data_IF_223321035132
#
_entry.id   IF_223321035132
#
_cell.length_a   1.000
_cell.length_b   1.000
_cell.length_c   1.000
_cell.angle_alpha   90.00
_cell.angle_beta   90.00
_cell.angle_gamma   90.00
#
_symmetry.space_group_name_H-M   'P 1'
#
loop_
_entity.id
_entity.type
_entity.pdbx_description
1 polymer ?
#
# COMPACT_ATOMS: atom_id res chain seq x y z
N UNK A 1 6.51 -10.59 -15.85
CA UNK A 1 6.68 -10.65 -14.29
C UNK A 1 8.55 -10.62 -13.85
N UNK A 2 9.09 -10.44 -13.16
CA UNK A 2 10.32 -10.74 -13.00
C UNK A 2 10.97 -11.87 -12.55
N UNK A 3 11.84 -12.68 -12.90
CA UNK A 3 12.58 -13.82 -12.74
C UNK A 3 13.71 -13.25 -12.13
N UNK A 4 13.84 -13.92 -10.71
CA UNK A 4 15.04 -13.14 -10.09
C UNK A 4 16.25 -14.31 -9.37
N UNK A 5 16.84 -14.46 -10.21
CA UNK A 5 18.18 -15.77 -9.80
C UNK A 5 19.11 -15.37 -8.65
N UNK A 6 19.86 -15.76 -8.18
CA UNK A 6 20.72 -15.55 -6.74
C UNK A 6 21.71 -16.89 -7.69
N UNK A 7 23.17 -16.20 -6.93
CA UNK A 7 24.29 -16.95 -7.00
C UNK A 7 24.52 -18.57 -6.18
N UNK A 8 23.80 -18.38 -5.19
CA UNK A 8 23.91 -19.45 -4.35
C UNK A 8 22.82 -19.07 -3.09
N UNK A 9 22.22 -20.41 -2.36
CA UNK A 9 20.84 -20.16 -1.88
C UNK A 9 21.08 -19.31 -0.77
N UNK A 10 22.00 -18.99 0.27
CA UNK A 10 22.13 -18.11 0.78
C UNK A 10 22.03 -16.18 0.52
N UNK A 11 22.40 -16.30 -0.84
CA UNK A 11 22.25 -15.13 -1.77
C UNK A 11 21.03 -14.82 -1.64
N UNK A 12 20.16 -16.02 -2.48
CA UNK A 12 18.92 -16.39 -2.72
C UNK A 12 18.17 -16.12 -1.37
N UNK A 13 18.38 -16.28 -0.25
CA UNK A 13 17.64 -16.05 1.64
C UNK A 13 17.72 -14.46 1.15
N UNK A 14 18.80 -14.00 1.54
CA UNK A 14 19.31 -12.19 1.12
C UNK A 14 18.29 -11.34 0.43
N UNK A 15 18.32 -11.79 -0.80
CA UNK A 15 17.57 -11.04 -2.18
C UNK A 15 15.95 -11.14 -1.29
N UNK A 16 15.46 -12.36 -1.13
CA UNK A 16 14.38 -12.30 -0.56
C UNK A 16 13.78 -11.43 1.10
N UNK A 17 14.84 -11.46 1.61
CA UNK A 17 15.41 -10.35 2.82
C UNK A 17 14.56 -9.04 2.51
N UNK A 18 15.36 -8.43 1.09
CA UNK A 18 15.62 -6.91 1.12
C UNK A 18 14.11 -7.03 0.10
N UNK A 19 13.58 -8.22 -0.61
CA UNK A 19 12.16 -8.04 -1.01
C UNK A 19 11.15 -7.82 0.23
N UNK A 20 11.32 -8.80 0.63
CA UNK A 20 10.20 -8.95 2.19
C UNK A 20 10.93 -7.60 2.91
N UNK A 21 11.27 -6.83 2.80
CA UNK A 21 11.56 -5.14 3.58
C UNK A 21 11.01 -3.70 2.63
N UNK A 22 10.57 -4.87 1.56
CA UNK A 22 9.82 -3.66 1.08
C UNK A 22 8.48 -3.68 0.88
N UNK A 23 7.75 -4.95 1.21
CA UNK A 23 6.15 -5.21 1.47
C UNK A 23 5.97 -5.72 0.03
N UNK A 24 7.10 -6.58 -1.02
CA UNK A 24 6.29 -6.61 -2.12
C UNK A 24 5.85 -8.04 -2.58
N UNK A 25 5.09 -8.20 -3.14
CA UNK A 25 4.21 -9.44 -3.41
C UNK A 25 5.03 -10.31 -3.81
N UNK A 26 5.60 -11.12 -3.54
CA UNK A 26 6.77 -12.08 -4.26
C UNK A 26 6.34 -14.32 -4.46
N UNK A 27 6.75 -14.36 -5.74
CA UNK A 27 6.48 -15.76 -5.44
C UNK A 27 7.98 -16.26 -5.09
N UNK A 28 7.77 -17.32 -4.19
CA UNK A 28 9.26 -18.22 -3.86
C UNK A 28 9.26 -19.61 -4.44
N UNK A 29 10.58 -19.61 -5.25
CA UNK A 29 10.45 -20.94 -5.62
C UNK A 29 11.86 -21.78 -4.96
N UNK A 30 12.22 -22.64 -5.46
CA UNK A 30 13.15 -23.11 -4.83
C UNK A 30 14.74 -22.98 -5.04
N UNK A 31 14.91 -21.88 -6.49
CA UNK A 31 16.17 -20.90 -7.05
C UNK A 31 15.73 -19.89 -7.40
N UNK A 32 14.62 -19.81 -7.85
CA UNK A 32 14.48 -17.72 -7.80
C UNK A 32 13.50 -17.52 -7.28
N UNK A 33 13.15 -16.35 -7.03
CA UNK A 33 12.03 -15.20 -6.84
C UNK A 33 11.31 -14.91 -7.81
N UNK A 34 9.88 -14.38 -7.85
CA UNK A 34 9.26 -14.09 -9.06
C UNK A 34 8.61 -13.00 -8.08
N UNK A 35 8.78 -11.31 -8.66
CA UNK A 35 8.01 -10.20 -8.30
C UNK A 35 7.20 -9.75 -9.86
N UNK A 36 6.48 -8.54 -9.57
CA UNK A 36 5.73 -7.52 -10.50
C UNK A 36 6.80 -6.72 -11.22
N UNK A 37 6.71 -6.35 -12.41
CA UNK A 37 7.74 -5.71 -13.01
C UNK A 37 7.71 -4.04 -12.16
N UNK A 38 8.92 -3.96 -11.69
CA UNK A 38 9.39 -2.59 -11.23
C UNK A 38 10.56 -2.61 -11.54
N UNK A 39 10.93 -1.27 -12.33
CA UNK A 39 12.40 -0.56 -12.75
C UNK A 39 12.68 -0.74 -11.50
N UNK A 40 12.75 -0.14 -10.55
CA UNK A 40 13.34 0.91 -9.53
C UNK A 40 13.92 -0.31 -8.42
N UNK A 41 12.99 -1.85 -8.30
CA UNK A 41 13.53 -2.77 -7.63
C UNK A 41 14.26 -3.58 -8.38
N UNK A 42 14.16 -3.83 -9.68
CA UNK A 42 15.27 -4.30 -10.92
C UNK A 42 16.45 -3.33 -10.44
N UNK A 43 17.02 -2.26 -10.60
CA UNK A 43 17.73 -1.74 -10.25
C UNK A 43 18.49 -1.81 -9.45
N UNK A 44 17.94 -1.95 -7.89
CA UNK A 44 18.40 -2.20 -6.80
C UNK A 44 18.98 -3.87 -6.58
N UNK A 45 18.25 -5.01 -6.94
CA UNK A 45 18.30 -6.18 -7.02
C UNK A 45 19.25 -6.20 -8.15
N UNK A 46 19.70 -6.10 -9.12
CA UNK A 46 21.21 -6.21 -9.85
C UNK A 46 22.57 -5.21 -9.47
N UNK A 47 22.10 -4.25 -8.38
CA UNK A 47 22.96 -4.28 -7.57
C UNK A 47 23.06 -4.91 -6.76
N UNK A 48 22.72 -5.45 -5.96
CA UNK A 48 23.27 -6.44 -5.07
C UNK A 48 23.79 -7.87 -5.86
N UNK A 49 23.60 -7.97 -7.53
CA UNK A 49 24.28 -8.96 -7.82
C UNK A 49 23.02 -10.14 -8.48
N UNK A 50 22.27 -9.89 -7.93
CA UNK A 50 21.35 -10.83 -8.66
C UNK A 50 21.03 -10.62 -10.41
N UNK A 51 20.75 -12.25 -10.96
CA UNK A 51 20.35 -11.66 -12.57
C UNK A 51 18.66 -11.46 -12.64
N UNK A 52 18.06 -10.64 -13.09
CA UNK A 52 16.85 -10.44 -13.39
C UNK A 52 16.47 -10.48 -15.20
N UNK A 53 15.58 -11.57 -15.11
CA UNK A 53 14.96 -11.70 -16.63
C UNK A 53 14.01 -11.24 -16.71
N UNK A 54 13.31 -10.90 -17.58
CA UNK A 54 11.82 -10.22 -17.99
C UNK A 54 11.05 -11.50 -18.47
N UNK A 55 9.79 -12.45 -17.82
CA UNK A 55 9.17 -12.97 -18.23
C UNK A 55 7.59 -12.91 -18.34
N UNK A 56 7.21 -14.13 -19.04
CA UNK A 56 5.36 -14.13 -19.31
C UNK A 56 5.10 -15.15 -18.75
N UNK A 57 4.70 -15.44 -17.38
CA UNK A 57 4.33 -16.58 -16.64
C UNK A 57 3.04 -16.04 -16.35
N UNK A 58 2.48 -17.20 -15.08
CA UNK A 58 1.22 -16.51 -14.32
C UNK A 58 2.25 -16.24 -12.62
N UNK A 59 1.56 -15.21 -12.21
CA UNK A 59 2.03 -15.02 -10.79
C UNK A 59 0.74 -15.74 -9.81
N UNK A 60 1.87 -16.29 -8.94
CA UNK A 60 1.39 -16.32 -7.59
C UNK A 60 2.28 -16.36 -6.24
N UNK A 61 1.77 -15.08 -5.87
CA UNK A 61 2.63 -14.78 -4.80
C UNK A 61 2.78 -15.75 -3.52
N UNK A 62 3.58 -15.31 -2.75
CA UNK A 62 2.92 -15.92 -0.98
C UNK A 62 2.48 -15.29 -0.17
N UNK A 63 1.78 -15.84 0.57
CA UNK A 63 0.69 -15.44 1.29
C UNK A 63 1.11 -15.24 2.48
N UNK A 64 0.90 -14.02 2.81
CA UNK A 64 1.43 -13.49 4.24
C UNK A 64 1.07 -14.50 5.53
N UNK A 65 1.82 -14.78 6.49
CA UNK A 65 1.78 -15.35 7.65
C UNK A 65 0.24 -15.08 8.18
N UNK A 66 -0.12 -13.75 8.43
CA UNK A 66 -1.93 -13.57 9.17
C UNK A 66 -2.79 -13.81 8.33
N UNK A 67 -2.42 -13.99 7.05
CA UNK A 67 -3.69 -14.17 5.96
C UNK A 67 -4.84 -14.84 6.06
N UNK A 68 -4.82 -15.73 7.20
CA UNK A 68 -5.97 -16.47 7.79
C UNK A 68 -6.54 -16.78 8.94
N UNK A 69 -5.85 -15.64 9.74
CA UNK A 69 -6.46 -15.48 11.13
C UNK A 69 -7.27 -13.79 11.62
N UNK A 70 -7.90 -13.36 10.29
CA UNK A 70 -8.98 -12.51 10.06
C UNK A 70 -10.33 -13.42 9.31
N UNK A 71 -11.16 -13.33 10.14
CA UNK A 71 -12.43 -14.03 9.75
C UNK A 71 -12.95 -13.16 9.04
N UNK A 72 -13.52 -13.34 7.97
CA UNK A 72 -13.96 -12.70 6.67
C UNK A 72 -15.09 -11.36 6.42
N UNK A 73 -14.95 -10.94 5.58
CA UNK A 73 -16.62 -10.01 5.05
C UNK A 73 -15.89 -9.55 3.98
N UNK A 74 -15.53 -9.52 2.83
CA UNK A 74 -15.64 -8.84 1.47
C UNK A 74 -16.79 -9.43 0.27
N UNK A 75 -17.66 -9.74 0.90
CA UNK A 75 -18.90 -9.30 -0.13
C UNK A 75 -20.35 -9.81 0.67
N UNK A 76 -21.03 -8.85 0.28
CA UNK A 76 -22.43 -9.29 -0.51
C UNK A 76 -23.50 -7.66 -0.40
N UNK A 77 -24.39 -7.44 -0.83
CA UNK A 77 -24.87 -6.78 -1.47
C UNK A 77 -26.12 -6.04 0.01
N UNK A 78 -26.11 -4.30 -0.43
CA UNK A 78 -27.70 -3.73 -0.39
C UNK A 78 -28.07 -2.75 0.11
N UNK A 79 -28.07 -1.80 -0.12
CA UNK A 79 -29.49 -0.74 -0.05
C UNK A 79 -28.90 0.56 -0.86
N UNK A 80 -29.96 0.83 -1.94
CA UNK A 80 -29.78 2.53 -2.33
C UNK A 80 -31.57 3.03 -1.02
N UNK A 81 -30.77 4.47 -0.66
CA UNK A 81 -31.26 5.29 -0.10
C UNK A 81 -31.50 5.48 -0.55
N UNK A 82 -32.09 6.32 -1.60
CA UNK A 82 -32.19 7.66 -2.33
C UNK A 82 -33.12 8.13 -1.16
N UNK A 83 -33.25 9.21 0.05
CA UNK A 83 -34.23 10.03 0.50
C UNK A 83 -33.73 11.09 0.57
N UNK A 84 -34.17 11.95 -1.20
CA UNK A 84 -34.64 13.27 -1.15
C UNK A 84 -35.65 13.22 0.19
N UNK A 85 -35.55 13.97 0.81
CA UNK A 85 -36.27 14.97 2.20
C UNK A 85 -35.38 15.88 2.52
N UNK A 86 -35.91 17.44 1.96
CA UNK A 86 -35.50 18.86 2.24
C UNK A 86 -36.28 19.09 2.96
N UNK A 87 -35.13 19.51 4.64
CA UNK A 87 -35.85 20.08 5.46
C UNK A 87 -34.71 21.41 5.55
N UNK A 88 -34.91 22.99 4.95
CA UNK A 88 -34.06 23.83 5.16
C UNK A 88 -34.80 24.78 6.33
N UNK A 89 -34.00 24.85 7.37
CA UNK A 89 -33.94 25.87 8.17
C UNK A 89 -33.06 26.96 8.26
N UNK A 90 -33.35 27.82 7.37
CA UNK A 90 -33.19 29.28 7.49
C UNK A 90 -33.58 29.48 8.60
N UNK A 91 -32.42 30.05 9.39
CA UNK A 91 -32.83 31.09 10.80
C UNK A 91 -31.88 32.01 10.14
N UNK A 92 -31.88 33.03 9.65
CA UNK A 92 -31.48 34.84 9.46
C UNK A 92 -31.85 35.18 10.55
N UNK A 93 -30.68 35.76 11.57
CA UNK A 93 -30.85 37.17 12.40
C UNK A 93 -29.12 37.45 12.33
N UNK A 94 -29.40 38.54 11.80
CA UNK A 94 -28.11 39.18 11.32
C UNK A 94 -27.88 40.21 12.70
N UNK A 95 -26.76 40.60 13.45
CA UNK A 95 -26.40 41.53 13.94
C UNK A 95 -25.05 41.69 14.18
N UNK A 96 -24.12 42.47 13.36
CA UNK A 96 -22.81 43.13 13.41
C UNK A 96 -22.64 43.90 14.89
N UNK A 97 -21.81 43.80 15.30
CA UNK A 97 -20.51 44.98 15.40
C UNK A 97 -19.54 44.35 16.81
N UNK A 98 -18.61 45.52 15.91
CA UNK A 98 -17.10 45.45 16.49
C UNK A 98 -16.76 45.31 18.32
N UNK A 99 -15.98 44.76 18.70
CA UNK A 99 -14.93 45.78 18.92
C UNK A 99 -13.29 45.30 19.09
N UNK A 100 -12.73 45.83 18.60
CA UNK A 100 -10.76 45.60 19.39
C UNK A 100 -10.90 46.53 19.55
N UNK A 101 -10.13 46.16 21.00
CA UNK A 101 -9.28 46.58 21.90
C UNK A 101 -7.59 46.48 22.28
N UNK A 102 -6.90 46.97 21.98
CA UNK A 102 -5.16 46.81 21.82
C UNK A 102 -5.02 47.13 23.54
N UNK A 103 -4.73 46.60 24.18
CA UNK A 103 -4.41 46.84 26.11
C UNK A 103 -2.86 46.16 25.91
N UNK A 104 -1.68 46.49 25.54
CA UNK A 104 -0.27 45.87 26.48
C UNK A 104 -0.33 45.94 27.42
N UNK A 105 0.37 45.31 28.44
CA UNK A 105 1.10 45.59 29.76
C UNK A 105 2.18 44.31 29.62
N UNK A 106 3.59 44.96 30.01
CA UNK A 106 4.46 44.53 30.48
C UNK A 106 4.82 44.47 32.15
N UNK A 107 5.76 43.11 32.24
CA UNK A 107 6.08 42.73 33.57
C UNK A 107 7.37 41.83 33.40
#
# INVERSE_FOLDING_TARGET
>A
IYDIRARDAVHLAELAWHIGNRHLAAGIEADRIVILRDHVIKAMLEGLGATVDEVSEPFKPVRGAYSGHGGGHGHDHGHDHSHAEAHAHSHGEAHSHSHSESHSHSH
#
